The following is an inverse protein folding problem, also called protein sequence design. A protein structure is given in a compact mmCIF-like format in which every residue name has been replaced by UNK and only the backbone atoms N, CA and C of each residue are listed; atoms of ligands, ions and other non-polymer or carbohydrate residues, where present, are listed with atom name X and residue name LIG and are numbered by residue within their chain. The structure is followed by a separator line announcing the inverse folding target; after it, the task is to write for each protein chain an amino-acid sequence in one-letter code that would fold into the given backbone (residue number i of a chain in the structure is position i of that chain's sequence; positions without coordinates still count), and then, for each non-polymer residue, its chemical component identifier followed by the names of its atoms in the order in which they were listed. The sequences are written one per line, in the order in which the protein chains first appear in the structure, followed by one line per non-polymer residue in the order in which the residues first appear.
data_IF_950459853230
#
_entry.id   IF_950459853230
#
_cell.length_a   1.000
_cell.length_b   1.000
_cell.length_c   1.000
_cell.angle_alpha   90.00
_cell.angle_beta   90.00
_cell.angle_gamma   90.00
#
_symmetry.space_group_name_H-M   'P 1'
#
loop_
_entity.id
_entity.type
_entity.pdbx_description
1 polymer ?
#
# COMPACT_ATOMS: atom_id res chain seq x y z
N UNK A 1 5.81 12.07 -26.74
CA UNK A 1 7.10 12.85 -25.93
C UNK A 1 7.20 11.83 -24.82
N UNK A 2 8.58 11.78 -23.70
CA UNK A 2 9.38 11.10 -22.77
C UNK A 2 8.23 10.61 -22.02
N UNK A 3 7.46 9.60 -21.77
CA UNK A 3 7.34 9.20 -20.76
C UNK A 3 7.19 9.12 -19.46
N UNK A 4 9.15 9.38 -19.11
CA UNK A 4 9.99 9.75 -17.87
C UNK A 4 9.10 10.38 -17.03
N UNK A 5 8.52 10.40 -15.75
CA UNK A 5 8.20 10.82 -14.52
C UNK A 5 9.06 12.06 -14.15
N UNK A 6 9.25 12.88 -14.10
CA UNK A 6 11.03 14.04 -13.29
C UNK A 6 10.00 14.09 -12.18
N UNK A 7 9.09 14.34 -11.73
CA UNK A 7 8.47 14.94 -10.26
C UNK A 7 7.92 13.61 -9.73
N UNK A 8 8.73 12.54 -8.98
CA UNK A 8 8.25 11.42 -8.90
C UNK A 8 7.39 10.89 -6.97
N UNK A 9 6.25 10.61 -7.19
CA UNK A 9 6.27 10.69 -4.96
C UNK A 9 6.62 9.37 -5.26
N UNK A 10 7.07 9.42 -3.71
CA UNK A 10 7.99 7.99 -3.44
C UNK A 10 6.98 7.81 -2.22
N UNK A 11 6.62 6.55 -1.88
CA UNK A 11 5.85 5.22 -0.89
C UNK A 11 6.93 4.77 -0.41
N UNK A 12 7.17 4.68 0.75
CA UNK A 12 7.64 3.99 2.03
C UNK A 12 6.88 2.90 2.96
N UNK A 13 6.43 1.44 2.37
CA UNK A 13 5.95 0.46 2.95
C UNK A 13 6.37 0.45 4.46
N UNK A 14 6.19 0.46 5.67
CA UNK A 14 7.43 0.03 6.71
C UNK A 14 7.78 -1.05 7.62
N UNK A 15 6.14 -2.15 7.27
CA UNK A 15 6.22 -3.26 7.63
C UNK A 15 5.51 -4.06 7.45
N UNK A 16 4.56 -4.14 6.50
CA UNK A 16 3.38 -4.68 5.98
C UNK A 16 2.88 -5.94 7.17
N UNK A 17 2.51 -6.91 6.43
CA UNK A 17 1.81 -8.30 7.24
C UNK A 17 2.45 -9.35 6.71
N UNK A 18 4.07 -9.30 5.99
CA UNK A 18 4.66 -10.47 5.78
C UNK A 18 5.45 -10.98 6.94
N UNK A 19 6.26 -11.95 6.67
CA UNK A 19 6.88 -12.94 7.76
C UNK A 19 8.22 -12.36 8.01
N UNK A 20 8.77 -11.49 7.54
CA UNK A 20 9.83 -10.42 8.05
C UNK A 20 9.96 -10.04 9.03
N UNK A 21 9.58 -10.61 10.14
CA UNK A 21 9.71 -10.24 11.66
C UNK A 21 10.69 -11.23 11.89
N UNK A 22 10.62 -12.69 11.64
CA UNK A 22 11.49 -13.64 11.57
C UNK A 22 12.92 -13.19 11.26
N UNK A 23 13.24 -12.77 10.15
CA UNK A 23 14.15 -12.64 8.87
C UNK A 23 15.19 -11.43 9.34
N UNK A 24 14.98 -10.31 9.79
CA UNK A 24 15.24 -9.00 9.90
C UNK A 24 14.97 -8.45 11.43
N UNK A 25 16.28 -7.95 11.88
CA UNK A 25 16.11 -7.66 13.16
C UNK A 25 15.42 -5.97 13.46
N UNK A 26 15.35 -5.33 11.94
CA UNK A 26 15.38 -3.89 11.61
C UNK A 26 13.61 -3.60 11.19
N UNK A 27 12.80 -5.00 11.36
CA UNK A 27 11.32 -4.67 10.76
C UNK A 27 11.00 -3.85 12.27
N UNK A 28 9.80 -3.06 11.88
CA UNK A 28 9.27 -2.29 12.62
C UNK A 28 7.82 -3.05 13.24
N UNK A 29 7.87 -3.04 14.78
CA UNK A 29 6.97 -3.71 15.40
C UNK A 29 6.06 -3.07 16.15
N UNK A 30 6.45 -2.56 17.02
CA UNK A 30 5.44 -1.66 18.04
C UNK A 30 4.92 -0.14 17.21
N UNK A 31 4.03 0.23 17.89
CA UNK A 31 3.37 1.36 17.02
C UNK A 31 4.64 2.45 17.16
N UNK A 32 5.29 2.83 18.09
CA UNK A 32 6.41 3.62 18.51
C UNK A 32 7.62 3.19 17.22
N UNK A 33 7.75 2.13 16.91
CA UNK A 33 8.88 1.73 16.00
C UNK A 33 8.46 1.82 14.82
N UNK A 34 6.69 1.43 14.43
CA UNK A 34 6.05 1.89 13.19
C UNK A 34 6.01 3.23 12.67
N UNK A 35 5.71 4.36 13.96
CA UNK A 35 5.65 5.61 13.38
C UNK A 35 7.12 6.41 13.24
N UNK A 36 7.93 5.95 13.76
CA UNK A 36 9.79 6.58 14.01
C UNK A 36 10.27 5.99 12.74
N UNK A 37 9.54 4.64 11.87
CA UNK A 37 10.33 4.27 10.70
C UNK A 37 9.72 5.09 9.52
N UNK A 38 7.93 5.31 9.59
CA UNK A 38 7.49 6.48 8.53
C UNK A 38 8.02 7.80 9.09
N UNK A 39 8.64 8.37 10.08
CA UNK A 39 9.02 9.52 9.79
C UNK A 39 10.29 9.64 9.44
N UNK A 40 11.56 8.38 9.82
CA UNK A 40 12.73 8.60 9.00
C UNK A 40 12.95 8.25 7.82
N UNK A 41 11.64 7.55 7.14
CA UNK A 41 11.70 7.47 5.69
C UNK A 41 10.93 8.63 5.43
N UNK A 42 10.18 9.47 5.68
CA UNK A 42 10.20 10.83 5.27
C UNK A 42 10.79 11.90 5.54
N UNK A 43 11.84 11.96 6.32
CA UNK A 43 12.89 12.93 6.37
C UNK A 43 14.33 12.18 5.37
N UNK A 44 14.16 10.75 4.76
CA UNK A 44 14.85 10.35 3.70
C UNK A 44 14.53 10.45 1.93
N UNK A 45 13.16 11.25 1.82
CA UNK A 45 12.43 11.71 0.90
C UNK A 45 10.93 11.06 0.49
N UNK A 46 10.58 10.00 1.29
CA UNK A 46 9.34 9.56 1.41
C UNK A 46 8.39 10.69 1.45
N UNK A 47 7.37 10.52 0.67
CA UNK A 47 6.27 11.74 0.57
C UNK A 47 5.02 11.24 1.13
N UNK A 48 4.52 9.36 1.33
CA UNK A 48 3.87 8.98 1.71
C UNK A 48 4.21 7.53 2.73
N UNK A 49 4.06 7.40 3.72
CA UNK A 49 4.22 6.24 4.40
C UNK A 49 3.05 5.04 4.19
N UNK A 50 3.29 3.92 3.72
CA UNK A 50 2.03 3.30 4.28
C UNK A 50 2.54 2.45 5.28
N UNK A 51 1.39 1.79 6.11
CA UNK A 51 1.16 1.11 7.07
C UNK A 51 0.04 0.37 7.41
N UNK A 52 1.09 -0.73 8.25
CA UNK A 52 0.35 -1.84 9.06
C UNK A 52 1.03 -1.95 10.30
N UNK A 53 0.06 -2.45 11.34
CA UNK A 53 0.18 -2.63 12.42
C UNK A 53 0.46 -4.19 12.98
N UNK A 54 1.37 -4.45 13.79
CA UNK A 54 2.16 -5.71 14.28
C UNK A 54 1.25 -5.65 15.33
N UNK A 55 1.43 -7.39 16.02
CA UNK A 55 1.29 -6.99 17.68
C UNK A 55 2.38 -6.92 18.52
N UNK A 56 2.23 -6.43 19.19
CA UNK A 56 4.07 -5.54 19.96
C UNK A 56 4.12 -6.39 20.99
N UNK A 57 4.02 -7.62 20.85
CA UNK A 57 4.69 -9.02 22.00
C UNK A 57 5.38 -10.01 20.84
N UNK A 58 4.16 -10.64 20.10
CA UNK A 58 4.68 -11.37 19.28
C UNK A 58 5.24 -10.84 17.63
N UNK A 59 5.37 -10.01 17.07
CA UNK A 59 5.54 -9.30 16.31
C UNK A 59 4.35 -10.04 15.04
N UNK A 60 3.84 -10.44 15.54
CA UNK A 60 2.42 -11.17 14.36
C UNK A 60 1.74 -9.66 13.45
N UNK A 61 1.14 -10.33 12.73
CA UNK A 61 0.65 -8.98 12.14
C UNK A 61 -0.73 -8.64 12.99
N UNK A 62 -1.28 -7.65 12.88
CA UNK A 62 -2.52 -7.14 13.55
C UNK A 62 -3.53 -6.32 12.71
N UNK A 63 -4.74 -6.09 13.03
CA UNK A 63 -5.70 -5.21 12.25
C UNK A 63 -6.26 -4.63 13.40
N UNK A 64 -5.40 -4.29 14.77
CA UNK A 64 -6.12 -3.73 15.83
C UNK A 64 -6.66 -2.21 15.77
N UNK A 65 -7.58 -1.75 15.98
CA UNK A 65 -7.67 -0.15 16.02
C UNK A 65 -6.93 0.49 16.86
N UNK A 66 -6.52 -0.04 18.14
CA UNK A 66 -5.88 0.68 19.01
C UNK A 66 -4.10 0.94 18.59
N UNK A 67 -4.01 0.23 18.22
CA UNK A 67 -2.54 0.31 17.33
C UNK A 67 -2.39 1.30 16.14
N UNK A 68 -3.15 1.21 15.61
CA UNK A 68 -3.06 2.35 14.61
C UNK A 68 -3.19 3.87 14.81
N UNK A 69 -4.14 3.19 16.17
CA UNK A 69 -4.54 5.02 16.53
C UNK A 69 -3.20 5.56 17.34
N UNK A 70 -2.70 4.41 17.47
CA UNK A 70 -1.27 5.20 18.66
C UNK A 70 0.02 5.53 17.04
N UNK A 71 -0.17 4.79 16.34
CA UNK A 71 0.76 5.22 15.42
C UNK A 71 0.57 6.00 14.96
N UNK A 72 -0.90 6.74 14.12
CA UNK A 72 -1.22 7.61 13.21
C UNK A 72 -1.18 9.21 14.51
N UNK A 73 -1.29 8.53 15.60
CA UNK A 73 -1.14 9.98 16.68
C UNK A 73 0.20 10.23 16.64
N UNK A 74 1.32 9.31 17.22
CA UNK A 74 2.50 9.81 17.09
C UNK A 74 2.80 10.07 15.80
N UNK A 75 2.85 9.98 14.64
CA UNK A 75 3.43 10.34 13.29
C UNK A 75 2.03 12.01 13.10
N UNK A 76 0.81 11.92 13.12
CA UNK A 76 0.59 13.87 13.01
C UNK A 76 1.01 14.29 14.65
N UNK A 77 1.59 13.74 15.41
CA UNK A 77 2.60 15.07 16.58
C UNK A 77 3.88 15.24 16.39
N UNK A 78 4.60 14.45 15.43
CA UNK A 78 5.80 14.99 14.95
C UNK A 78 6.10 16.32 14.16
N UNK A 79 7.05 16.78 13.65
CA UNK A 79 8.09 18.00 13.49
C UNK A 79 7.98 17.56 12.09
N UNK A 80 7.89 16.33 11.29
CA UNK A 80 8.10 15.76 10.02
C UNK A 80 6.71 15.87 9.14
N UNK A 81 6.20 16.10 8.08
CA UNK A 81 5.25 15.57 7.45
C UNK A 81 5.36 14.59 6.78
N UNK A 82 4.12 13.80 6.89
CA UNK A 82 4.40 12.65 5.93
C UNK A 82 2.94 12.06 5.02
N UNK A 83 2.52 11.87 4.58
CA UNK A 83 1.03 11.92 3.78
C UNK A 83 0.69 10.27 4.46
N UNK A 84 -0.38 10.03 4.88
CA UNK A 84 -0.65 8.41 5.95
C UNK A 84 -1.58 8.26 4.60
N UNK A 85 -0.98 6.36 4.48
CA UNK A 85 -1.39 5.66 3.70
C UNK A 85 -1.90 4.31 4.60
N UNK A 86 -2.80 3.63 5.19
CA UNK A 86 -3.52 2.98 6.20
C UNK A 86 -4.00 1.54 4.75
N UNK A 87 -3.42 0.39 5.59
CA UNK A 87 -3.76 -0.65 5.11
C UNK A 87 -5.43 -1.22 5.11
N UNK A 88 -6.10 -1.91 4.09
CA UNK A 88 -7.40 -2.78 4.87
C UNK A 88 -7.25 -4.21 4.23
N UNK A 89 -5.92 -4.04 3.66
CA UNK A 89 -5.63 -5.57 3.29
C UNK A 89 -5.74 -6.73 4.15
N UNK A 90 -5.27 -6.95 5.40
CA UNK A 90 -5.75 -7.46 6.45
C UNK A 90 -7.30 -7.81 6.72
N UNK A 91 -7.54 -9.05 6.93
CA UNK A 91 -8.54 -9.61 7.29
C UNK A 91 -9.20 -10.13 5.94
N UNK A 92 -8.73 -10.81 4.94
CA UNK A 92 -8.78 -11.53 3.64
C UNK A 92 -8.38 -12.66 3.94
N UNK A 93 -7.66 -13.11 4.96
CA UNK A 93 -7.10 -14.49 4.91
C UNK A 93 -7.94 -15.80 4.85
N UNK A 94 -8.13 -16.46 4.10
CA UNK A 94 -9.05 -17.61 4.17
C UNK A 94 -7.71 -18.86 3.95
N UNK A 95 -7.66 -20.26 4.60
CA UNK A 95 -7.50 -21.49 4.90
C UNK A 95 -8.55 -22.09 4.47
N UNK A 96 -8.54 -22.64 3.26
CA UNK A 96 -9.27 -23.64 2.81
C UNK A 96 -8.78 -25.17 3.36
N UNK A 97 -9.95 -26.42 3.39
CA UNK A 97 -9.88 -27.44 4.22
C UNK A 97 -8.99 -28.04 3.26
N UNK A 98 -8.84 -29.60 3.42
CA UNK A 98 -8.52 -30.70 2.83
C UNK A 98 -9.10 -31.12 1.30
N UNK A 99 -8.77 -31.63 0.69
CA UNK A 99 -8.91 -31.77 -0.68
C UNK A 99 -10.80 -32.68 -0.74
N UNK A 100 -10.79 -33.67 0.26
CA UNK A 100 -11.93 -34.35 0.39
C UNK A 100 -13.33 -33.63 0.72
N UNK A 101 -12.83 -32.46 1.41
CA UNK A 101 -13.23 -31.26 2.45
C UNK A 101 -12.88 -29.85 2.32
N UNK A 102 -13.02 -29.26 1.43
CA UNK A 102 -12.55 -27.97 1.38
C UNK A 102 -13.21 -26.57 1.70
N UNK A 103 -14.30 -27.32 2.12
CA UNK A 103 -15.16 -26.00 3.45
C UNK A 103 -14.90 -26.56 4.50
N UNK A 104 -14.30 -27.14 5.35
CA UNK A 104 -14.02 -27.68 6.45
C UNK A 104 -12.45 -26.55 6.42
N UNK A 105 -12.85 -24.80 6.92
CA UNK A 105 -11.81 -24.05 6.98
C UNK A 105 -10.87 -24.37 8.28
N UNK A 106 -9.78 -23.84 7.78
CA UNK A 106 -9.11 -24.19 9.30
C UNK A 106 -9.13 -22.43 9.77
N UNK A 107 -9.62 -22.77 10.55
CA UNK A 107 -10.04 -21.44 11.43
C UNK A 107 -9.30 -21.23 12.45
N UNK A 108 -7.73 -21.65 12.69
CA UNK A 108 -7.06 -21.38 13.43
C UNK A 108 -6.19 -20.31 12.84
N UNK A 109 -6.01 -20.59 11.10
CA UNK A 109 -5.26 -19.91 10.34
C UNK A 109 -5.70 -18.48 9.42
N UNK A 110 -7.07 -18.92 9.73
CA UNK A 110 -7.80 -17.79 9.22
C UNK A 110 -8.33 -16.69 9.73
N UNK A 111 -7.93 -15.67 9.21
CA UNK A 111 -8.66 -14.35 9.12
C UNK A 111 -9.20 -13.31 7.69
N UNK A 112 -10.30 -14.10 7.93
CA UNK A 112 -11.46 -13.69 6.86
C UNK A 112 -12.51 -13.16 6.93
N UNK A 113 -12.38 -11.79 7.46
CA UNK A 113 -13.87 -10.60 7.64
C UNK A 113 -14.30 -10.30 6.65
N UNK A 114 -15.13 -9.21 7.04
CA UNK A 114 -16.20 -8.36 5.93
C UNK A 114 -15.17 -7.56 5.90
N UNK A 115 -15.21 -6.41 4.65
CA UNK A 115 -14.94 -5.16 3.92
C UNK A 115 -15.35 -4.44 5.49
N UNK A 116 -15.98 -4.21 6.00
CA UNK A 116 -16.38 -2.84 6.94
C UNK A 116 -15.52 -3.46 8.11
N UNK A 117 -15.71 -4.43 8.51
CA UNK A 117 -14.44 -4.87 9.71
C UNK A 117 -13.43 -4.63 9.28
N UNK A 118 -12.68 -5.09 8.04
CA UNK A 118 -11.08 -4.32 7.92
C UNK A 118 -10.97 -2.98 7.83
N UNK A 119 -12.21 -1.86 7.57
CA UNK A 119 -11.93 -0.27 7.36
C UNK A 119 -12.36 0.32 9.10
N UNK A 120 -11.88 -0.23 9.73
CA UNK A 120 -12.83 0.10 11.23
C UNK A 120 -11.67 1.17 11.79
N UNK A 121 -10.32 1.32 11.55
CA UNK A 121 -9.56 1.78 11.68
C UNK A 121 -9.52 2.79 10.89
N UNK A 122 -10.20 3.01 9.84
CA UNK A 122 -9.97 3.74 8.65
C UNK A 122 -10.91 5.11 8.94
N UNK A 123 -12.23 4.36 8.95
CA UNK A 123 -13.20 4.83 9.16
C UNK A 123 -12.86 6.00 10.70
N UNK A 124 -12.66 5.36 12.09
CA UNK A 124 -11.63 6.42 12.92
C UNK A 124 -10.64 7.35 13.14
N UNK A 125 -10.28 6.97 11.62
CA UNK A 125 -8.64 7.45 11.90
C UNK A 125 -8.34 8.65 10.93
N UNK A 126 -9.59 8.21 9.65
CA UNK A 126 -9.71 8.90 8.68
C UNK A 126 -8.39 9.54 7.86
N UNK A 127 -7.61 8.49 7.43
CA UNK A 127 -6.29 8.65 6.90
C UNK A 127 -6.80 9.20 5.30
N UNK A 128 -5.27 10.01 4.91
CA UNK A 128 -5.35 10.53 3.37
C UNK A 128 -5.85 9.92 2.51
N UNK A 129 -5.05 8.42 2.58
CA UNK A 129 -5.03 7.21 1.39
C UNK A 129 -4.95 5.76 2.17
N UNK A 130 -5.69 5.36 1.78
CA UNK A 130 -5.82 3.60 2.41
C UNK A 130 -5.91 2.65 1.23
N UNK A 131 -5.19 1.70 1.87
CA UNK A 131 -5.22 0.50 0.42
C UNK A 131 -6.77 -0.11 0.24
N UNK A 132 -6.94 -0.77 -1.05
CA UNK A 132 -8.12 -1.56 -1.56
C UNK A 132 -7.34 -2.48 -2.15
N UNK A 133 -7.60 -3.72 -1.78
CA UNK A 133 -6.76 -5.08 -2.66
C UNK A 133 -7.93 -5.50 -3.84
N UNK A 134 -7.90 -5.44 -4.90
CA UNK A 134 -8.83 -5.05 -6.16
C UNK A 134 -8.74 -6.61 -6.36
N UNK A 135 -8.98 -7.73 -5.78
CA UNK A 135 -9.48 -8.95 -6.10
C UNK A 135 -8.76 -10.13 -5.15
N UNK A 136 -9.40 -10.75 -5.79
CA UNK A 136 -9.29 -12.49 -4.70
C UNK A 136 -8.03 -12.99 -5.82
N UNK A 137 -6.70 -13.70 -4.94
CA UNK A 137 -6.13 -14.60 -5.49
C UNK A 137 -5.45 -15.95 -5.14
N UNK A 138 -4.91 -16.47 -5.08
CA UNK A 138 -3.95 -17.60 -4.86
C UNK A 138 -2.49 -17.02 -3.63
N UNK A 139 -2.51 -17.68 -2.76
CA UNK A 139 -1.25 -17.36 -1.98
C UNK A 139 0.02 -18.64 -2.30
N UNK A 140 0.90 -18.42 -1.81
CA UNK A 140 2.15 -19.40 -2.08
C UNK A 140 1.85 -20.73 -1.26
N UNK A 141 1.01 -19.96 -0.19
CA UNK A 141 1.01 -21.78 1.05
C UNK A 141 0.06 -21.94 1.45
N UNK A 142 0.09 -23.56 0.91
CA UNK A 142 -1.20 -24.51 1.42
C UNK A 142 -2.17 -24.37 0.58
N UNK A 143 -3.19 -23.89 1.29
CA UNK A 143 -4.54 -23.89 1.00
C UNK A 143 -5.19 -22.18 1.17
N UNK A 144 -4.05 -21.32 1.03
CA UNK A 144 -4.44 -20.10 1.61
C UNK A 144 -4.84 -19.34 -0.19
N UNK A 145 -6.10 -18.63 -0.09
CA UNK A 145 -6.65 -17.78 -0.82
C UNK A 145 -6.74 -16.12 0.48
N UNK A 146 -6.30 -15.49 -0.73
CA UNK A 146 -6.69 -14.13 -0.43
C UNK A 146 -8.23 -13.65 -1.26
N UNK A 147 -9.10 -13.29 0.07
CA UNK A 147 -10.43 -13.07 -0.68
C UNK A 147 -11.14 -11.26 -0.15
N UNK A 148 -11.09 -10.79 -1.72
CA UNK A 148 -11.24 -9.41 -2.00
C UNK A 148 -12.83 -9.75 -3.24
N UNK A 149 -14.05 -9.75 -2.49
CA UNK A 149 -14.99 -10.08 -3.77
C UNK A 149 -15.22 -9.20 -4.03
N UNK A 150 -16.37 -8.95 -5.46
CA UNK A 150 -16.57 -7.79 -5.96
C UNK A 150 -17.71 -6.62 -5.26
N UNK A 151 -18.21 -7.43 -4.35
CA UNK A 151 -19.18 -6.61 -2.89
C UNK A 151 -18.60 -5.80 -1.95
N UNK A 152 -17.56 -6.95 -1.48
CA UNK A 152 -16.48 -6.24 -0.55
C UNK A 152 -15.97 -4.84 -1.20
N UNK A 153 -15.16 -5.10 -1.98
CA UNK A 153 -14.89 -3.71 -3.29
C UNK A 153 -15.63 -3.03 -3.06
N UNK A 154 -16.92 -2.82 -4.00
CA UNK A 154 -17.79 -1.74 -4.19
C UNK A 154 -18.50 -0.94 -2.47
N UNK A 155 -18.12 -2.11 -1.51
CA UNK A 155 -18.96 -1.60 0.25
C UNK A 155 -17.55 -0.85 0.31
N UNK A 156 -16.36 -0.91 0.17
CA UNK A 156 -15.04 -0.47 0.12
C UNK A 156 -15.10 0.63 0.26
N UNK A 157 -14.97 0.88 -1.52
CA UNK A 157 -14.52 1.95 -2.04
C UNK A 157 -16.08 2.43 -2.00
N UNK A 158 -17.35 2.79 -1.37
CA UNK A 158 -18.20 3.84 -1.39
C UNK A 158 -18.23 4.10 -0.23
N UNK A 159 -17.79 3.55 1.09
CA UNK A 159 -17.48 4.32 2.55
C UNK A 159 -16.32 5.12 2.21
N UNK A 160 -15.12 4.74 2.17
CA UNK A 160 -14.01 5.74 1.40
C UNK A 160 -14.15 6.86 1.14
N UNK A 161 -15.15 6.92 -0.49
CA UNK A 161 -15.42 8.24 -1.05
C UNK A 161 -16.59 8.67 -0.01
N UNK A 162 -17.32 8.12 0.56
CA UNK A 162 -18.01 9.38 1.78
C UNK A 162 -17.24 9.84 2.77
N UNK A 163 -15.96 9.20 3.43
CA UNK A 163 -15.48 9.71 4.51
C UNK A 163 -14.06 11.11 3.68
N UNK A 164 -14.35 10.58 2.49
CA UNK A 164 -13.51 11.43 1.34
C UNK A 164 -11.47 10.65 1.78
N UNK A 165 -11.68 9.29 2.41
CA UNK A 165 -9.91 9.50 1.75
C UNK A 165 -10.19 8.58 0.41
N UNK A 166 -8.84 8.43 0.00
CA UNK A 166 -8.40 8.29 -1.21
C UNK A 166 -8.07 6.94 -1.51
N UNK A 167 -9.00 6.17 -1.99
CA UNK A 167 -8.40 4.67 -2.21
C UNK A 167 -7.03 4.31 -3.04
N UNK A 168 -5.68 3.69 -2.76
CA UNK A 168 -4.92 3.23 -3.53
C UNK A 168 -5.49 2.01 -4.10
N UNK A 169 -6.02 1.73 -5.13
CA UNK A 169 -6.43 0.78 -5.54
C UNK A 169 -4.96 -0.23 -6.03
N UNK A 170 -5.01 -1.49 -5.13
CA UNK A 170 -3.46 -2.59 -5.18
C UNK A 170 -4.01 -3.53 -6.01
N UNK A 171 -3.16 -3.44 -7.23
CA UNK A 171 -3.78 -4.98 -8.51
C UNK A 171 -2.35 -5.17 -8.59
N UNK A 172 -2.96 -6.35 -8.40
CA UNK A 172 -1.35 -8.00 -8.47
C UNK A 172 -2.12 -8.24 -9.90
N UNK A 173 -3.14 -8.69 -10.62
CA UNK A 173 -3.05 -9.21 -12.11
C UNK A 173 -3.97 -7.69 -12.58
N UNK A 174 -4.30 -8.57 -14.01
CA UNK A 174 -5.00 -7.31 -14.91
C UNK A 174 -6.87 -8.04 -15.06
N UNK A 175 -7.03 -8.75 -14.59
CA UNK A 175 -7.85 -8.86 -14.31
C UNK A 175 -8.87 -7.67 -12.93
N UNK A 176 -8.05 -7.87 -11.97
CA UNK A 176 -8.13 -6.39 -11.19
C UNK A 176 -8.20 -4.96 -11.38
N UNK A 177 -7.01 -4.42 -12.66
CA UNK A 177 -7.57 -3.26 -13.05
C UNK A 177 -8.60 -3.30 -13.47
N UNK A 178 -9.17 -4.46 -14.43
CA UNK A 178 -10.68 -4.07 -15.31
C UNK A 178 -11.54 -4.05 -14.38
N UNK A 179 -11.63 -4.62 -12.87
CA UNK A 179 -12.69 -4.56 -11.56
C UNK A 179 -12.21 -3.28 -11.62
N UNK A 180 -11.47 -2.52 -10.58
CA UNK A 180 -11.09 -1.27 -10.37
C UNK A 180 -11.84 -0.23 -11.39
N UNK A 181 -11.33 -0.38 -12.61
CA UNK A 181 -11.66 0.55 -13.98
C UNK A 181 -13.53 0.67 -13.94
N UNK A 182 -14.14 -0.83 -13.42
CA UNK A 182 -15.65 -0.94 -14.03
C UNK A 182 -15.89 -0.16 -12.23
N UNK A 183 -15.65 -0.33 -11.07
CA UNK A 183 -15.78 0.54 -9.91
C UNK A 183 -15.97 2.56 -10.50
N UNK A 184 -14.87 2.52 -11.22
CA UNK A 184 -14.74 3.92 -11.63
C UNK A 184 -15.94 4.29 -12.57
N UNK A 185 -16.22 3.55 -13.40
CA UNK A 185 -17.55 3.88 -14.10
C UNK A 185 -18.47 3.92 -13.28
N UNK A 186 -18.83 2.80 -12.43
CA UNK A 186 -19.60 2.91 -11.75
C UNK A 186 -20.04 4.40 -11.09
N UNK A 187 -19.10 5.12 -10.49
CA UNK A 187 -19.35 5.96 -9.24
C UNK A 187 -18.45 6.32 -8.37
N UNK A 188 -18.10 4.83 -8.16
CA UNK A 188 -17.58 4.79 -6.38
C UNK A 188 -16.35 4.86 -6.02
N UNK A 189 -15.55 5.90 -7.28
CA UNK A 189 -14.05 6.35 -6.90
C UNK A 189 -14.10 7.74 -6.84
N UNK A 190 -13.97 8.37 -6.36
CA UNK A 190 -13.14 10.07 -7.05
C UNK A 190 -12.00 10.09 -7.38
N UNK A 191 -12.41 10.57 -9.23
CA UNK A 191 -11.08 11.45 -9.64
C UNK A 191 -10.44 12.40 -9.39
N UNK A 192 -8.59 12.30 -9.89
CA UNK A 192 -8.18 11.03 -10.86
C UNK A 192 -8.13 9.67 -9.50
N UNK A 193 -8.31 8.61 -10.47
CA UNK A 193 -7.89 7.60 -9.43
C UNK A 193 -6.65 7.53 -9.34
N UNK A 194 -6.45 6.53 -8.18
CA UNK A 194 -5.22 6.54 -7.43
C UNK A 194 -4.92 4.67 -7.67
N UNK A 195 -4.07 4.09 -8.74
CA UNK A 195 -3.49 2.34 -8.65
C UNK A 195 -2.05 2.18 -8.25
N UNK A 196 -2.07 1.06 -7.64
CA UNK A 196 -0.53 0.47 -7.10
C UNK A 196 -0.74 -0.79 -8.26
N UNK A 197 0.25 -0.36 -8.74
CA UNK A 197 0.67 -1.80 -10.24
C UNK A 197 1.64 -2.91 -8.70
N UNK A 198 1.02 -4.08 -8.53
CA UNK A 198 1.92 -5.21 -7.49
C UNK A 198 2.47 -6.11 -8.52
N UNK A 199 3.71 -6.32 -8.08
CA UNK A 199 4.61 -7.58 -8.82
C UNK A 199 5.39 -8.22 -7.81
N UNK A 200 5.61 -9.48 -8.26
CA UNK A 200 6.15 -10.36 -7.76
C UNK A 200 5.64 -11.16 -6.58
N UNK A 201 4.55 -10.99 -6.50
CA UNK A 201 3.76 -11.64 -4.98
C UNK A 201 3.31 -12.73 -5.90
N UNK A 202 3.54 -14.18 -5.58
CA UNK A 202 3.85 -15.28 -6.18
C UNK A 202 1.82 -15.80 -6.41
N UNK A 203 1.66 -16.39 -7.36
CA UNK A 203 0.48 -16.42 -8.11
C UNK A 203 0.02 -14.80 -8.81
N UNK A 204 0.34 -14.21 -8.18
CA UNK A 204 0.26 -12.81 -9.34
C UNK A 204 0.91 -12.73 -10.38
N UNK A 205 0.74 -11.34 -11.07
CA UNK A 205 1.47 -10.54 -11.93
C UNK A 205 3.40 -10.73 -11.69
N UNK A 206 4.05 -11.88 -12.10
CA UNK A 206 5.39 -11.61 -11.76
C UNK A 206 6.12 -10.55 -12.44
N UNK A 207 6.87 -10.32 -11.64
CA UNK A 207 8.05 -9.28 -12.15
C UNK A 207 8.98 -9.28 -13.17
N UNK A 208 8.40 -8.79 -14.03
CA UNK A 208 9.04 -8.41 -15.59
C UNK A 208 8.57 -7.17 -16.12
N UNK A 209 9.40 -6.90 -17.07
CA UNK A 209 9.18 -5.40 -17.31
C UNK A 209 7.90 -5.78 -18.33
N UNK A 210 7.42 -7.16 -18.96
CA UNK A 210 6.58 -7.00 -20.24
C UNK A 210 5.05 -6.64 -19.23
N UNK A 211 5.26 -7.80 -18.03
CA UNK A 211 3.81 -7.57 -17.58
C UNK A 211 3.50 -6.20 -16.78
N UNK A 212 4.47 -5.37 -16.51
CA UNK A 212 4.84 -3.82 -15.91
C UNK A 212 3.87 -3.28 -17.02
N UNK A 213 4.56 -3.55 -18.37
CA UNK A 213 4.03 -2.52 -19.34
C UNK A 213 2.60 -2.65 -19.68
N UNK A 214 2.86 -4.05 -19.48
CA UNK A 214 0.92 -4.30 -20.15
C UNK A 214 -0.22 -4.11 -18.99
N UNK A 215 0.20 -3.95 -17.56
CA UNK A 215 -0.37 -3.17 -16.62
C UNK A 215 -0.59 -1.92 -16.94
N UNK A 216 0.60 -1.35 -17.03
CA UNK A 216 0.48 0.02 -16.72
C UNK A 216 -0.52 0.47 -18.09
N UNK A 217 -0.49 -0.07 -19.74
CA UNK A 217 -0.81 0.35 -20.50
C UNK A 217 -2.80 0.11 -20.58
N UNK A 218 -3.21 -0.60 -19.61
CA UNK A 218 -4.16 -1.24 -18.83
C UNK A 218 -5.14 -0.26 -18.20
N UNK A 219 -4.29 1.03 -17.80
CA UNK A 219 -4.73 1.60 -16.78
C UNK A 219 -5.62 2.91 -17.48
N UNK A 220 -6.32 4.00 -16.94
CA UNK A 220 -7.55 4.54 -17.57
C UNK A 220 -6.35 6.02 -17.18
N UNK A 221 -6.83 6.92 -18.31
CA UNK A 221 -6.20 7.84 -18.85
C UNK A 221 -6.32 8.90 -17.50
N UNK A 222 -5.11 9.77 -17.39
CA UNK A 222 -5.57 10.54 -16.18
C UNK A 222 -5.17 9.52 -14.91
N UNK A 223 -5.41 8.72 -14.57
CA UNK A 223 -5.11 7.66 -13.30
C UNK A 223 -3.47 8.13 -12.86
N UNK A 224 -3.47 8.91 -11.80
CA UNK A 224 -2.55 8.41 -10.69
C UNK A 224 -1.96 6.81 -10.32
N UNK A 225 -0.30 6.78 -10.53
CA UNK A 225 -0.03 5.08 -10.48
C UNK A 225 0.68 5.53 -10.05
N UNK A 226 1.34 4.57 -8.94
CA UNK A 226 2.53 3.62 -8.22
C UNK A 226 2.99 2.53 -9.22
N UNK A 227 3.77 1.80 -8.57
CA UNK A 227 4.58 0.61 -8.88
C UNK A 227 5.73 0.36 -7.74
N UNK A 228 5.57 -1.26 -7.60
CA UNK A 228 6.65 -2.21 -7.20
C UNK A 228 6.86 -3.16 -6.93
N UNK A 229 7.86 -3.72 -6.93
CA UNK A 229 8.07 -5.64 -6.87
C UNK A 229 8.94 -5.85 -5.40
N UNK A 230 8.81 -7.06 -5.25
CA UNK A 230 9.33 -7.83 -3.66
C UNK A 230 10.74 -8.26 -4.04
N UNK A 231 11.25 -8.14 -3.01
CA UNK A 231 12.44 -8.72 -2.86
C UNK A 231 13.67 -8.21 -3.84
N UNK A 232 14.40 -8.80 -4.36
CA UNK A 232 15.68 -8.06 -4.81
C UNK A 232 14.84 -7.47 -6.27
N UNK A 233 13.26 -7.23 -7.11
CA UNK A 233 13.01 -6.76 -8.14
C UNK A 233 12.74 -5.26 -7.75
N UNK A 234 13.22 -4.91 -6.45
CA UNK A 234 12.74 -3.58 -5.86
C UNK A 234 13.50 -2.55 -6.59
N UNK A 235 13.98 -2.34 -6.39
CA UNK A 235 14.91 -1.34 -7.06
C UNK A 235 15.07 -1.63 -8.54
N UNK A 236 14.96 -2.20 -9.45
CA UNK A 236 15.21 -2.68 -10.55
C UNK A 236 13.54 -1.59 -11.40
N UNK A 237 12.24 -1.98 -10.14
CA UNK A 237 11.18 -1.66 -10.63
C UNK A 237 11.14 -0.25 -10.27
N UNK A 238 11.57 0.56 -8.98
CA UNK A 238 11.81 1.73 -8.95
C UNK A 238 11.87 2.25 -10.54
N UNK A 239 13.25 2.13 -10.59
CA UNK A 239 13.71 3.29 -12.11
C UNK A 239 12.54 2.31 -12.92
N UNK A 240 12.16 1.36 -13.34
CA UNK A 240 11.08 1.13 -14.43
C UNK A 240 9.84 1.62 -14.43
N UNK A 241 8.93 2.11 -13.13
CA UNK A 241 8.22 2.85 -12.85
C UNK A 241 8.23 4.42 -13.23
N UNK A 242 9.02 4.95 -12.74
CA UNK A 242 9.56 6.10 -13.22
C UNK A 242 9.79 6.76 -15.01
N UNK A 243 10.44 5.37 -15.33
CA UNK A 243 10.39 5.51 -17.00
C UNK A 243 9.07 5.04 -17.57
N UNK A 244 7.92 5.14 -17.16
CA UNK A 244 6.78 4.52 -17.87
C UNK A 244 5.96 5.76 -17.10
N UNK A 245 6.55 6.18 -16.22
CA UNK A 245 5.35 7.49 -16.04
C UNK A 245 4.78 7.93 -14.40
N UNK A 246 5.16 6.55 -13.79
CA UNK A 246 4.50 5.89 -13.06
C UNK A 246 5.38 6.80 -11.58
N UNK A 247 4.56 6.77 -10.38
CA UNK A 247 5.31 7.13 -8.73
C UNK A 247 5.91 5.88 -8.19
N UNK A 248 6.46 5.63 -7.10
CA UNK A 248 7.20 4.24 -6.72
C UNK A 248 6.62 4.23 -5.07
N UNK A 249 7.36 2.84 -5.10
CA UNK A 249 6.81 2.24 -3.60
C UNK A 249 8.34 1.87 -2.86
N UNK A 250 8.83 1.69 -2.45
CA UNK A 250 9.85 0.54 -1.57
C UNK A 250 10.16 0.46 -0.41
N UNK A 251 10.05 0.01 0.86
CA UNK A 251 10.05 -0.86 2.36
C UNK A 251 10.39 -2.13 2.59
N UNK A 252 10.97 -2.36 3.59
CA UNK A 252 11.21 -3.27 4.72
C UNK A 252 9.82 -4.43 4.37
N UNK A 253 8.49 -3.64 4.25
CA UNK A 253 7.31 -4.68 3.78
C UNK A 253 7.84 -5.60 2.43
N UNK A 254 8.16 -4.70 1.25
CA UNK A 254 8.59 -5.56 -0.05
C UNK A 254 10.17 -5.78 -0.31
N UNK A 255 11.11 -5.58 0.92
CA UNK A 255 12.14 -5.82 0.23
C UNK A 255 13.04 -5.76 1.99
N UNK A 256 13.81 -6.79 2.34
CA UNK A 256 14.09 -6.52 3.68
C UNK A 256 16.03 -6.54 3.70
N UNK A 257 16.24 -6.30 2.37
CA UNK A 257 17.82 -6.27 1.77
C UNK A 257 18.00 -5.19 1.28
N UNK A 258 19.13 -4.52 1.81
CA UNK A 258 19.56 -3.41 0.74
C UNK A 258 20.36 -3.76 -0.10
N UNK A 259 21.34 -4.98 0.37
CA UNK A 259 22.41 -5.85 -0.95
C UNK A 259 21.96 -6.90 -0.77
N UNK A 260 22.92 -7.93 -1.55
CA UNK A 260 22.76 -9.43 -1.61
C UNK A 260 23.83 -9.81 -0.12
N UNK A 261 23.03 -9.98 0.97
CA UNK A 261 23.13 -10.49 2.20
C UNK A 261 23.64 -9.26 3.05
N UNK A 262 22.86 -8.09 2.67
CA UNK A 262 22.85 -6.93 3.48
C UNK A 262 21.88 -6.68 4.13
N UNK A 263 21.34 -6.70 5.29
CA UNK A 263 19.66 -6.08 5.59
C UNK A 263 19.85 -4.66 5.81
N UNK A 264 18.87 -3.82 5.24
CA UNK A 264 18.19 -3.01 5.34
C UNK A 264 17.30 -1.99 6.66
N UNK A 265 17.43 -0.72 6.41
CA UNK A 265 16.08 -0.09 6.95
C UNK A 265 15.32 0.35 6.26
N UNK A 266 14.37 1.03 6.78
CA UNK A 266 13.59 1.80 5.34
C UNK A 266 13.78 3.35 5.03
N UNK A 267 14.36 4.12 5.99
CA UNK A 267 15.22 5.57 5.15
C UNK A 267 16.61 4.54 4.37
N UNK A 268 17.21 3.63 4.53
CA UNK A 268 18.23 3.10 3.29
C UNK A 268 17.58 2.96 1.92
N UNK A 269 16.46 2.20 2.28
CA UNK A 269 15.72 1.75 0.83
C UNK A 269 15.13 3.08 -0.21
N UNK A 270 14.57 4.02 0.95
CA UNK A 270 14.15 5.25 0.45
C UNK A 270 15.39 6.17 -0.26
N UNK A 271 16.41 6.09 0.33
CA UNK A 271 17.87 7.01 0.53
C UNK A 271 18.71 6.41 -1.12
N UNK A 272 18.19 5.07 -1.08
CA UNK A 272 18.93 4.32 -2.40
C UNK A 272 18.03 4.95 -3.57
N UNK A 273 16.18 4.03 -3.64
CA UNK A 273 15.35 4.74 -4.16
C UNK A 273 15.51 6.06 -5.16
N UNK A 274 15.93 7.38 -4.21
CA UNK A 274 16.51 8.80 -4.47
C UNK A 274 17.55 9.12 -5.16
N UNK A 275 18.51 8.11 -4.63
CA UNK A 275 19.73 8.08 -5.49
C UNK A 275 19.33 7.86 -7.30
N UNK A 276 18.98 6.75 -7.63
CA UNK A 276 18.44 6.25 -8.48
C UNK A 276 17.57 7.14 -9.72
N UNK A 277 16.53 7.72 -9.10
CA UNK A 277 15.73 8.36 -9.45
C UNK A 277 16.68 9.93 -9.56
N UNK A 278 16.75 10.43 -8.63
CA UNK A 278 17.73 11.61 -8.89
C UNK A 278 19.20 11.57 -10.17
N UNK A 279 19.76 10.43 -10.33
CA UNK A 279 20.58 10.54 -10.73
C UNK A 279 19.77 9.97 -12.36
N UNK A 280 18.72 10.05 -12.33
CA UNK A 280 17.94 9.67 -13.79
C UNK A 280 17.62 10.90 -14.22
N UNK A 281 17.33 11.65 -13.53
CA UNK A 281 17.20 13.53 -13.60
C UNK A 281 15.77 13.65 -13.29
N UNK A 282 15.40 12.98 -11.92
CA UNK A 282 13.84 13.19 -11.82
C UNK A 282 14.44 14.32 -10.24
N UNK A 283 13.41 14.46 -9.17
CA UNK A 283 13.14 14.60 -8.11
C UNK A 283 12.31 14.25 -7.33
N UNK A 284 12.31 14.46 -5.73
CA UNK A 284 11.39 13.95 -4.97
C UNK A 284 9.96 14.80 -4.98
N UNK A 285 8.66 14.61 -4.85
CA UNK A 285 7.82 15.58 -4.14
C UNK A 285 7.75 15.30 -3.10
N UNK A 286 7.55 16.52 -2.40
CA UNK A 286 7.17 16.20 -1.02
C UNK A 286 5.92 16.18 -0.64
N UNK A 287 5.33 15.41 0.90
CA UNK A 287 4.49 15.35 1.21
C UNK A 287 3.49 15.97 1.08
N UNK A 288 3.14 17.64 0.69
CA UNK A 288 2.57 18.81 0.46
C UNK A 288 2.47 18.81 -1.02
N UNK A 289 3.54 18.74 -2.13
CA UNK A 289 3.52 18.19 -3.40
C UNK A 289 2.08 17.20 -3.54
N UNK A 290 2.70 16.04 -2.98
CA UNK A 290 1.66 15.09 -3.31
C UNK A 290 0.57 14.74 -3.50
N UNK A 291 -0.16 15.50 -1.93
CA UNK A 291 -1.38 16.19 -1.59
C UNK A 291 -2.10 16.92 -3.05
N UNK A 292 -1.23 17.44 -3.25
CA UNK A 292 -1.54 18.73 -4.38
C UNK A 292 -1.80 17.27 -6.19
N UNK A 293 -1.25 16.60 -6.16
CA UNK A 293 -1.15 15.59 -7.20
C UNK A 293 -2.21 14.52 -7.27
N UNK A 294 -2.37 14.31 -6.01
CA UNK A 294 -3.08 12.94 -5.99
C UNK A 294 -4.43 13.70 -5.17
N UNK A 295 -4.59 14.96 -5.29
CA UNK A 295 -5.90 15.59 -4.70
C UNK A 295 -6.53 15.18 -3.11
N UNK A 296 -5.77 15.06 -2.45
CA UNK A 296 -5.63 14.51 -0.94
C UNK A 296 -6.41 15.49 0.05
N UNK A 297 -6.81 15.14 0.69
CA UNK A 297 -7.55 15.86 2.25
C UNK A 297 -7.52 15.67 3.24
N UNK A 298 -6.27 16.72 3.99
CA UNK A 298 -5.71 16.07 5.65
C UNK A 298 -7.32 16.04 6.39
N UNK A 299 -7.24 15.35 7.74
CA UNK A 299 -8.15 14.96 8.48
C UNK A 299 -8.67 16.74 8.77
N UNK A 300 -8.24 17.59 9.45
CA UNK A 300 -8.67 18.99 9.85
C UNK A 300 -9.65 20.08 8.90
N UNK A 301 -8.81 19.38 6.70
CA UNK A 301 -9.77 20.02 6.42
C UNK A 301 -11.43 19.33 6.27
N UNK A 302 -11.46 18.12 6.19
CA UNK A 302 -12.70 16.97 6.31
C UNK A 302 -13.25 17.79 7.42
N UNK A 303 -13.06 17.91 8.93
CA UNK A 303 -13.57 18.52 9.85
C UNK A 303 -13.91 19.56 9.62
N UNK A 304 -13.31 20.84 9.20
CA UNK A 304 -13.98 22.03 8.66
C UNK A 304 -15.10 22.39 8.09
N UNK A 305 -15.30 21.65 7.48
CA UNK A 305 -16.40 21.37 5.91
C UNK A 305 -17.67 21.16 6.63
N UNK A 306 -17.41 19.84 7.98
CA UNK A 306 -18.51 19.42 8.69
C UNK A 306 -19.31 20.19 9.69
N UNK A 307 -18.45 21.35 9.91
CA UNK A 307 -18.90 22.30 10.58
C UNK A 307 -19.62 23.56 10.33
N UNK A 308 -19.49 23.74 8.53
CA UNK A 308 -20.37 24.90 8.01
C UNK A 308 -21.25 24.27 7.06
N UNK A 309 -21.78 23.05 7.64
CA UNK A 309 -23.02 22.02 6.70
C UNK A 309 -23.84 22.31 7.53
#
# INVERSE_FOLDING_TARGET
MSKFNRNVILTCAVTGSGDAASKTPHLPITPKQIADAAIDAAKAGAAIAHIHVRDPDTGAPARRPDLYREVVDRIRSADTDVVINLTTGMGGDLYLGPDDNPLDFDMEATDCVGQVERMEHVEELVPEICTLDCGSFNYPVGNYVYVSTPDMLRTGASRLQRLGVKPELEVFDMGHIWFANQMLEEGLLDAPPLYQVCLGIRWGAQATSRNFISMVDNLPEGANWSGFAIGADEMPMVAQAALLGGNVRVGLEDNIYLEKGVLATNAQLVERAVTILENMGARMQSPAEARESFGLKKLQDLQRNVKIA
#
